data_IF_960800280895
#
_entry.id   IF_960800280895
#
_cell.length_a   1.000
_cell.length_b   1.000
_cell.length_c   1.000
_cell.angle_alpha   90.00
_cell.angle_beta   90.00
_cell.angle_gamma   90.00
#
_symmetry.space_group_name_H-M   'P 1'
#
loop_
_entity.id
_entity.type
_entity.pdbx_description
1 polymer ?
#
# COMPACT_ATOMS: atom_id res chain seq x y z
N UNK A 1 -27.25 12.39 -1.07
CA UNK A 1 -26.64 11.57 -1.58
C UNK A 1 -24.79 11.45 -1.74
N UNK A 2 -24.32 12.26 -0.64
CA UNK A 2 -22.67 12.82 -0.05
C UNK A 2 -22.75 11.70 0.60
N UNK A 3 -23.63 11.26 1.98
CA UNK A 3 -23.61 10.33 2.95
C UNK A 3 -23.40 9.28 2.77
N UNK A 4 -24.30 8.68 1.64
CA UNK A 4 -24.31 7.23 1.11
C UNK A 4 -23.43 7.00 0.53
N UNK A 5 -22.68 8.09 -0.63
CA UNK A 5 -21.18 7.82 -0.94
C UNK A 5 -20.24 7.52 0.05
N UNK A 6 -20.07 8.18 1.18
CA UNK A 6 -19.58 8.00 2.29
C UNK A 6 -19.21 7.00 3.24
N UNK A 7 -20.88 6.24 3.32
CA UNK A 7 -20.92 4.77 3.87
C UNK A 7 -20.65 3.97 3.25
N UNK A 8 -20.57 4.08 1.51
CA UNK A 8 -20.16 2.81 0.92
C UNK A 8 -18.98 2.53 1.21
N UNK A 9 -18.06 3.59 0.72
CA UNK A 9 -17.02 4.06 0.79
C UNK A 9 -16.56 3.56 2.42
N UNK A 10 -16.74 3.52 3.40
CA UNK A 10 -16.57 3.29 4.86
C UNK A 10 -16.77 0.89 4.62
N UNK A 11 -18.04 0.84 4.28
CA UNK A 11 -18.39 -0.65 4.09
C UNK A 11 -17.32 -1.44 3.16
N UNK A 12 -16.71 -0.77 2.51
CA UNK A 12 -15.71 -1.42 1.45
C UNK A 12 -14.60 -1.50 2.02
N UNK A 13 -14.38 0.06 2.62
CA UNK A 13 -12.75 0.06 3.45
C UNK A 13 -12.68 -0.97 4.52
N UNK A 14 -14.29 -1.20 5.53
CA UNK A 14 -13.87 -1.87 6.22
C UNK A 14 -13.59 -3.90 6.09
N UNK A 15 -14.33 -3.73 4.86
CA UNK A 15 -14.50 -5.21 3.91
C UNK A 15 -13.22 -5.82 3.26
N UNK A 16 -12.37 -4.62 2.84
CA UNK A 16 -10.91 -4.26 2.38
C UNK A 16 -10.21 -5.20 3.81
N UNK A 17 -10.19 -4.17 4.65
CA UNK A 17 -8.97 -4.63 6.03
C UNK A 17 -9.39 -6.34 6.41
N UNK A 18 -10.84 -6.59 6.46
CA UNK A 18 -11.40 -8.04 7.06
C UNK A 18 -10.95 -8.41 5.76
N UNK A 19 -10.75 -8.44 4.69
CA UNK A 19 -10.19 -9.40 3.57
C UNK A 19 -8.83 -9.34 3.86
N UNK A 20 -7.96 -8.32 3.99
CA UNK A 20 -6.41 -8.27 4.49
C UNK A 20 -6.67 -8.98 5.63
N UNK A 21 -6.93 -9.02 6.73
CA UNK A 21 -6.07 -9.97 8.07
C UNK A 21 -6.99 -11.63 7.54
N UNK A 22 -7.74 -12.03 6.57
CA UNK A 22 -8.08 -13.13 6.34
C UNK A 22 -6.47 -13.47 5.53
N UNK A 23 -5.98 -12.49 4.53
CA UNK A 23 -5.26 -13.11 3.18
C UNK A 23 -4.16 -12.90 4.31
N UNK A 24 -3.70 -12.09 5.85
CA UNK A 24 -2.51 -12.41 6.45
C UNK A 24 -2.28 -13.67 7.09
N UNK A 25 -3.58 -14.42 7.53
CA UNK A 25 -4.11 -15.05 8.42
C UNK A 25 -4.28 -16.81 7.81
N UNK A 26 -4.72 -16.88 6.72
CA UNK A 26 -5.35 -17.71 6.05
C UNK A 26 -4.64 -17.39 4.58
N UNK A 27 -4.48 -16.83 3.92
CA UNK A 27 -3.94 -17.33 2.28
C UNK A 27 -2.74 -17.23 2.54
N UNK A 28 -2.12 -16.30 2.99
CA UNK A 28 -0.72 -15.88 2.79
C UNK A 28 0.40 -16.92 3.40
N UNK A 29 0.10 -17.36 4.72
CA UNK A 29 0.54 -18.74 4.91
C UNK A 29 0.14 -20.31 4.40
N UNK A 30 -1.07 -20.11 4.28
CA UNK A 30 -1.59 -21.87 3.18
C UNK A 30 -1.05 -21.58 1.75
N UNK A 31 -0.76 -20.67 1.35
CA UNK A 31 -0.22 -20.20 -0.04
C UNK A 31 1.52 -20.34 -0.12
N UNK A 32 2.26 -20.18 1.09
CA UNK A 32 3.66 -20.53 0.97
C UNK A 32 4.13 -21.75 1.65
N UNK A 33 3.24 -22.53 2.47
CA UNK A 33 3.12 -23.94 3.01
C UNK A 33 2.56 -24.66 1.71
N UNK A 34 2.14 -24.50 0.92
CA UNK A 34 1.65 -25.08 -0.45
C UNK A 34 2.39 -25.21 -1.48
N UNK A 35 3.13 -24.48 -1.72
CA UNK A 35 4.46 -23.41 -2.35
C UNK A 35 6.14 -24.46 -1.95
N UNK A 36 5.83 -24.73 -0.33
CA UNK A 36 6.93 -25.95 -0.13
C UNK A 36 6.85 -27.50 -0.31
N UNK A 37 5.42 -27.41 -0.19
CA UNK A 37 4.80 -29.05 0.07
C UNK A 37 5.22 -29.17 -1.65
N UNK A 38 5.02 -28.28 -3.17
CA UNK A 38 5.31 -28.35 -3.95
C UNK A 38 6.79 -28.60 -4.95
N UNK A 39 7.27 -27.64 -3.94
CA UNK A 39 8.39 -27.78 -4.48
C UNK A 39 9.63 -27.65 -2.61
N UNK A 40 10.11 -28.80 -2.23
CA UNK A 40 10.91 -28.40 -1.17
C UNK A 40 12.19 -27.34 -1.05
N UNK A 41 12.74 -27.47 -2.21
CA UNK A 41 13.82 -26.27 -2.07
C UNK A 41 13.89 -24.95 -1.66
N UNK A 42 12.31 -24.49 -1.81
CA UNK A 42 11.82 -23.22 -1.78
C UNK A 42 11.34 -22.58 -0.32
N UNK A 43 11.70 -23.96 0.32
CA UNK A 43 11.79 -24.08 2.43
C UNK A 43 12.54 -22.87 2.89
N UNK A 44 13.76 -22.80 2.39
CA UNK A 44 14.17 -21.59 3.00
C UNK A 44 13.40 -20.32 2.98
N UNK A 45 13.02 -19.69 1.45
CA UNK A 45 12.63 -18.28 1.05
C UNK A 45 11.04 -18.67 1.60
N UNK A 46 10.25 -19.13 1.46
CA UNK A 46 9.30 -18.88 2.39
C UNK A 46 8.72 -17.93 3.25
N UNK A 47 9.33 -17.95 4.28
CA UNK A 47 9.48 -17.74 5.49
C UNK A 47 9.90 -16.38 5.35
N UNK A 48 10.87 -15.33 4.79
CA UNK A 48 11.04 -14.22 4.46
C UNK A 48 9.88 -13.69 3.33
N UNK A 49 9.15 -14.74 2.36
CA UNK A 49 8.38 -13.67 1.32
C UNK A 49 6.84 -13.63 2.02
N UNK A 50 6.51 -14.73 3.15
CA UNK A 50 6.09 -14.30 3.93
C UNK A 50 5.81 -13.34 4.43
N UNK A 51 7.03 -12.83 5.55
CA UNK A 51 6.96 -11.74 5.79
C UNK A 51 6.91 -10.10 5.18
N UNK A 52 7.34 -10.15 4.31
CA UNK A 52 7.38 -9.71 3.00
C UNK A 52 6.09 -8.81 2.47
N UNK A 53 4.99 -10.13 2.36
CA UNK A 53 3.89 -10.21 1.70
C UNK A 53 2.80 -9.67 2.89
N UNK A 54 2.79 -10.04 4.36
CA UNK A 54 2.03 -9.62 5.54
C UNK A 54 2.46 -7.68 5.45
N UNK A 55 3.75 -7.81 5.44
CA UNK A 55 3.93 -6.35 5.65
C UNK A 55 3.55 -5.48 4.53
N UNK A 56 3.30 -5.97 3.58
CA UNK A 56 2.48 -5.26 1.76
C UNK A 56 1.38 -5.43 2.42
N UNK A 57 0.64 -6.09 2.79
CA UNK A 57 -1.15 -6.47 3.25
C UNK A 57 -0.90 -5.50 4.35
N UNK A 58 0.02 -5.11 5.41
CA UNK A 58 -0.19 -4.31 6.52
C UNK A 58 -0.02 -2.69 6.35
N UNK A 59 0.96 -2.45 4.79
CA UNK A 59 1.03 -1.03 4.81
C UNK A 59 -0.24 -0.67 3.82
N UNK A 60 -1.10 -1.65 2.91
CA UNK A 60 -2.65 -1.19 2.43
C UNK A 60 -3.39 -1.10 3.59
N UNK A 61 -3.85 -1.66 4.91
CA UNK A 61 -4.62 -1.76 6.03
C UNK A 61 -4.22 -0.21 6.38
N UNK A 62 -2.90 0.15 6.67
CA UNK A 62 -2.84 1.53 7.55
C UNK A 62 -2.94 2.55 6.53
N UNK A 63 -3.04 2.45 5.17
CA UNK A 63 -3.71 3.54 4.45
C UNK A 63 -4.82 3.60 4.18
N UNK A 64 -5.83 2.51 4.12
CA UNK A 64 -6.90 2.38 4.25
C UNK A 64 -7.65 3.04 5.74
N UNK A 65 -6.91 2.64 6.63
CA UNK A 65 -7.40 3.67 8.23
C UNK A 65 -6.83 4.76 8.16
N UNK A 66 -5.98 5.27 7.76
CA UNK A 66 -6.31 6.62 7.12
C UNK A 66 -7.08 7.28 6.39
N UNK A 67 -7.42 6.56 4.97
CA UNK A 67 -8.15 7.11 4.04
C UNK A 67 -9.97 7.16 5.30
N UNK A 68 -9.95 6.11 6.30
CA UNK A 68 -11.08 6.63 6.99
C UNK A 68 -11.29 7.22 7.85
N UNK A 69 -10.49 7.92 8.43
CA UNK A 69 -9.80 8.98 9.06
C UNK A 69 -10.32 10.37 8.12
N UNK A 70 -10.05 10.07 7.43
CA UNK A 70 -9.98 11.47 6.12
C UNK A 70 -11.55 11.42 5.96
N UNK A 71 -12.24 10.28 5.78
CA UNK A 71 -13.42 10.52 5.35
C UNK A 71 -14.55 11.03 6.73
N UNK A 72 -14.11 10.21 7.83
CA UNK A 72 -14.69 10.98 9.32
C UNK A 72 -13.96 13.03 9.14
N UNK A 73 -12.93 12.85 8.97
CA UNK A 73 -12.68 14.39 9.10
C UNK A 73 -13.77 15.42 7.73
N UNK A 74 -14.08 14.75 6.51
CA UNK A 74 -14.90 15.37 5.92
C UNK A 74 -16.27 15.46 6.12
N UNK A 75 -16.78 14.39 7.04
CA UNK A 75 -18.16 14.68 7.63
C UNK A 75 -18.58 15.90 8.81
N UNK A 76 -17.20 16.05 8.84
CA UNK A 76 -16.96 16.81 10.27
C UNK A 76 -16.58 19.10 9.74
N UNK A 77 -16.26 18.95 8.60
CA UNK A 77 -15.91 19.70 7.79
C UNK A 77 -14.37 20.43 7.94
N UNK A 78 -13.87 19.93 8.32
CA UNK A 78 -12.56 19.60 9.43
C UNK A 78 -11.16 19.22 8.23
N UNK A 79 -11.29 19.10 7.14
CA UNK A 79 -10.81 18.42 6.07
C UNK A 79 -9.10 19.79 5.98
N UNK A 80 -9.76 20.86 6.22
CA UNK A 80 -8.63 22.04 6.19
C UNK A 80 -7.49 21.95 7.48
N UNK A 81 -7.49 21.04 8.32
CA UNK A 81 -6.32 20.82 9.53
C UNK A 81 -5.04 20.62 9.00
N UNK A 82 -4.30 21.01 10.24
CA UNK A 82 -2.97 19.82 10.17
C UNK A 82 -3.25 18.79 10.17
N UNK A 83 -4.18 18.25 10.89
CA UNK A 83 -4.31 17.06 11.29
C UNK A 83 -4.71 15.69 9.71
N UNK A 84 -5.39 16.56 8.62
CA UNK A 84 -5.56 15.79 7.47
C UNK A 84 -4.68 15.58 6.61
N UNK A 85 -3.55 16.48 6.50
CA UNK A 85 -2.07 16.63 6.28
C UNK A 85 -1.32 15.63 7.02
N UNK A 86 -1.35 14.95 8.23
CA UNK A 86 -0.53 14.01 8.85
C UNK A 86 -1.52 12.96 8.13
N UNK A 87 -2.79 12.42 7.77
CA UNK A 87 -2.98 11.08 7.76
C UNK A 87 -2.63 11.08 6.01
N UNK A 88 -2.46 12.39 5.30
CA UNK A 88 -1.65 11.85 3.62
C UNK A 88 -0.66 11.68 4.04
N UNK A 89 0.47 12.26 4.61
CA UNK A 89 1.36 11.91 4.79
C UNK A 89 1.76 10.50 5.42
N UNK A 90 1.03 9.71 6.44
CA UNK A 90 0.72 8.96 6.29
C UNK A 90 0.69 7.33 5.37
N UNK A 91 -0.36 8.04 4.31
CA UNK A 91 -0.58 7.42 3.40
C UNK A 91 0.44 7.28 2.20
N UNK A 92 1.38 8.22 1.91
CA UNK A 92 2.71 8.43 1.29
C UNK A 92 3.53 7.45 2.04
N UNK A 93 3.72 7.90 3.62
CA UNK A 93 4.85 6.52 4.11
C UNK A 93 4.31 5.45 3.85
N UNK A 94 3.31 4.51 3.95
CA UNK A 94 2.54 3.31 3.77
C UNK A 94 3.26 2.76 2.17
N UNK A 95 2.48 3.30 1.67
CA UNK A 95 3.47 3.33 0.08
C UNK A 95 4.56 3.44 -0.25
N UNK A 96 5.42 4.14 0.46
CA UNK A 96 6.95 4.26 -0.25
C UNK A 96 7.17 2.86 0.69
N UNK A 97 7.11 2.64 1.94
CA UNK A 97 7.70 1.36 2.85
C UNK A 97 6.93 0.12 1.73
N UNK A 98 5.84 0.22 1.56
CA UNK A 98 5.31 -0.85 0.33
C UNK A 98 6.33 -1.43 -0.83
N UNK A 99 6.81 0.18 -1.30
CA UNK A 99 7.21 0.33 -2.74
C UNK A 99 9.06 -0.42 -2.55
N UNK A 100 9.17 -0.24 -1.42
CA UNK A 100 10.74 -0.14 -0.82
C UNK A 100 10.55 -2.10 -0.54
N UNK A 101 9.72 -2.65 -0.07
CA UNK A 101 9.72 -4.39 0.22
C UNK A 101 9.36 -4.98 -1.44
N UNK A 102 8.16 -4.65 -2.14
CA UNK A 102 8.72 -4.94 -3.86
C UNK A 102 9.68 -4.85 -4.28
N UNK A 103 10.48 -4.00 -3.96
CA UNK A 103 11.83 -3.24 -4.91
C UNK A 103 13.03 -4.32 -4.38
N UNK A 104 12.57 -4.35 -2.58
CA UNK A 104 13.65 -6.08 -1.96
C UNK A 104 13.56 -7.08 -2.75
N UNK A 105 12.51 -7.31 -3.10
CA UNK A 105 11.97 -8.44 -3.40
C UNK A 105 12.27 -8.69 -5.20
N UNK A 106 12.22 -8.02 -5.72
CA UNK A 106 12.31 -7.51 -7.00
C UNK A 106 14.03 -7.52 -7.22
N UNK A 107 14.90 -7.25 -6.24
CA UNK A 107 16.49 -6.87 -6.19
C UNK A 107 17.01 -8.67 -6.09
N UNK A 108 16.27 -9.29 -4.89
CA UNK A 108 16.53 -10.60 -4.42
C UNK A 108 16.15 -11.57 -5.66
N UNK A 109 15.10 -11.31 -6.12
CA UNK A 109 14.48 -12.47 -7.14
C UNK A 109 15.99 -12.33 -8.54
N UNK A 110 16.59 -11.15 -8.91
CA UNK A 110 17.28 -10.63 -10.43
C UNK A 110 18.95 -10.97 -9.32
N UNK A 111 19.07 -11.19 -8.03
CA UNK A 111 20.27 -11.55 -7.70
C UNK A 111 20.60 -13.19 -6.78
N UNK A 112 19.36 -13.83 -6.79
CA UNK A 112 19.48 -14.93 -6.01
C UNK A 112 19.02 -16.12 -7.44
N UNK A 113 19.66 -16.66 -7.60
CA UNK A 113 18.81 -18.12 -8.51
C UNK A 113 18.47 -18.67 -7.61
N UNK A 114 16.76 -18.44 -7.56
CA UNK A 114 15.74 -19.52 -7.05
C UNK A 114 15.80 -20.38 -7.58
N UNK A 115 15.56 -21.99 -7.37
CA UNK A 115 15.80 -23.11 -7.79
C UNK A 115 14.23 -22.81 -8.19
N UNK A 116 13.72 -22.86 -9.53
CA UNK A 116 12.23 -23.08 -10.66
C UNK A 116 12.00 -24.79 -10.58
N UNK A 117 10.81 -25.22 -10.54
CA UNK A 117 10.65 -26.58 -10.95
C UNK A 117 10.42 -26.77 -12.07
N UNK A 118 10.02 -25.92 -13.15
CA UNK A 118 9.93 -25.52 -14.60
C UNK A 118 10.91 -24.53 -15.85
N UNK A 119 10.39 -24.13 -16.48
CA UNK A 119 11.45 -22.93 -17.29
C UNK A 119 11.69 -21.93 -16.60
N UNK A 120 11.35 -21.47 -15.60
CA UNK A 120 11.36 -20.46 -14.83
C UNK A 120 10.41 -19.62 -15.03
N UNK A 121 9.31 -19.53 -15.38
CA UNK A 121 8.41 -18.95 -15.55
C UNK A 121 7.56 -17.88 -14.64
N UNK A 122 7.35 -18.82 -13.57
CA UNK A 122 7.09 -18.12 -12.18
C UNK A 122 8.11 -17.19 -11.54
N UNK A 123 9.22 -17.53 -11.27
CA UNK A 123 10.34 -16.57 -11.00
C UNK A 123 10.28 -15.05 -11.98
N UNK A 124 9.94 -15.16 -13.27
CA UNK A 124 9.99 -14.11 -14.02
C UNK A 124 8.64 -13.47 -14.05
N UNK A 125 7.70 -13.98 -13.58
CA UNK A 125 6.78 -13.82 -13.62
C UNK A 125 6.43 -13.03 -12.28
N UNK A 126 6.98 -13.44 -11.36
CA UNK A 126 6.67 -12.60 -9.93
C UNK A 126 7.98 -11.70 -9.58
N UNK A 127 9.00 -11.65 -10.37
CA UNK A 127 9.63 -10.69 -10.80
C UNK A 127 9.21 -9.44 -11.77
N UNK A 128 8.56 -9.70 -12.55
CA UNK A 128 7.85 -8.63 -13.53
C UNK A 128 6.44 -7.73 -12.34
N UNK A 129 5.40 -8.62 -11.81
CA UNK A 129 5.12 -8.56 -10.78
C UNK A 129 5.36 -7.13 -9.52
N UNK A 130 6.39 -7.71 -9.38
CA UNK A 130 7.03 -7.13 -8.12
C UNK A 130 7.60 -5.49 -8.73
N UNK A 131 8.41 -5.46 -10.20
CA UNK A 131 9.20 -4.69 -10.59
C UNK A 131 7.93 -3.20 -10.96
N UNK A 132 6.34 -4.40 -11.54
CA UNK A 132 5.41 -3.45 -12.05
C UNK A 132 4.53 -2.65 -10.51
N UNK A 133 4.90 -3.46 -9.10
CA UNK A 133 4.32 -2.77 -7.79
C UNK A 133 5.58 -1.82 -7.90
N UNK A 134 6.60 -1.50 -8.03
CA UNK A 134 7.58 -0.47 -7.59
C UNK A 134 7.27 0.40 -8.19
N UNK A 135 6.77 0.00 -10.02
CA UNK A 135 6.47 1.34 -10.65
C UNK A 135 5.63 1.97 -10.15
N UNK A 136 4.83 1.46 -10.10
CA UNK A 136 3.28 1.82 -9.08
C UNK A 136 3.23 2.42 -8.16
N UNK A 137 3.97 1.60 -7.24
CA UNK A 137 4.24 2.97 -5.94
C UNK A 137 4.99 3.66 -5.90
N UNK A 138 6.03 4.05 -6.34
CA UNK A 138 6.44 5.19 -7.22
C UNK A 138 6.02 6.21 -7.53
N UNK A 139 5.55 5.81 -8.74
CA UNK A 139 4.30 7.01 -9.55
C UNK A 139 3.10 7.04 -8.19
N UNK A 140 2.91 6.39 -7.78
CA UNK A 140 1.64 6.67 -6.87
C UNK A 140 2.43 8.19 -5.36
N UNK A 141 3.68 7.23 -5.02
CA UNK A 141 4.00 8.24 -3.73
C UNK A 141 3.87 9.51 -4.43
N UNK A 142 4.59 9.49 -5.26
CA UNK A 142 5.54 10.81 -6.02
C UNK A 142 4.54 11.37 -6.33
N UNK A 143 2.65 11.31 -7.38
CA UNK A 143 1.86 12.11 -7.41
C UNK A 143 1.29 12.50 -6.01
N UNK A 144 1.03 11.66 -4.77
CA UNK A 144 0.78 12.24 -3.85
C UNK A 144 1.05 13.44 -3.03
N UNK A 145 2.99 13.23 -3.25
CA UNK A 145 3.58 14.16 -3.04
C UNK A 145 3.44 15.62 -3.42
N UNK A 146 2.98 15.30 -4.85
CA UNK A 146 3.09 16.94 -5.65
C UNK A 146 1.43 17.32 -5.11
N UNK A 147 0.35 16.34 -5.25
CA UNK A 147 -0.69 16.86 -4.92
C UNK A 147 -0.89 17.28 -3.19
N UNK A 148 -0.41 17.06 -2.37
CA UNK A 148 -0.20 17.48 -0.89
C UNK A 148 0.43 18.95 -1.23
N UNK A 149 1.74 19.08 -2.01
CA UNK A 149 2.30 20.46 -2.43
C UNK A 149 1.63 21.17 -2.71
N UNK A 150 0.56 20.91 -3.96
CA UNK A 150 -0.07 22.00 -4.36
C UNK A 150 -1.22 22.22 -3.63
N UNK A 151 -2.04 21.67 -2.76
CA UNK A 151 -2.68 22.12 -1.89
C UNK A 151 -1.96 22.88 -0.59
N UNK A 152 -0.58 22.49 -0.25
CA UNK A 152 -0.78 23.54 0.51
C UNK A 152 -0.23 24.79 0.00
N UNK A 153 0.64 25.16 -0.71
CA UNK A 153 0.66 26.45 -1.78
C UNK A 153 -1.04 26.94 -1.90
N UNK A 154 -2.10 26.29 -2.08
CA UNK A 154 -3.38 26.67 -2.05
C UNK A 154 -3.42 27.17 -1.18
N UNK A 155 -3.48 26.99 -0.02
CA UNK A 155 -3.80 27.16 1.96
C UNK A 155 -2.84 28.82 1.98
N UNK A 156 -1.75 28.60 0.79
CA UNK A 156 -1.44 30.19 1.77
C UNK A 156 -1.10 30.94 0.98
N UNK A 157 -1.86 30.92 -0.44
CA UNK A 157 -2.25 31.61 -1.42
C UNK A 157 -3.63 32.60 -0.54
N UNK A 158 -4.44 32.20 -0.20
CA UNK A 158 -5.81 32.49 0.21
C UNK A 158 -5.57 32.87 1.64
N UNK A 159 -4.22 32.61 2.64
CA UNK A 159 -4.12 33.56 3.92
C UNK A 159 -3.35 34.59 3.24
N UNK A 160 -2.23 34.83 2.03
CA UNK A 160 -2.11 36.13 1.95
C UNK A 160 -3.19 37.08 1.58
N UNK A 161 -4.17 36.59 0.88
CA UNK A 161 -5.47 37.30 0.12
C UNK A 161 -6.04 37.95 1.47
N UNK A 162 -6.35 37.03 2.20
CA UNK A 162 -6.95 37.40 3.63
C UNK A 162 -6.46 38.29 4.57
N UNK A 163 -4.92 38.54 4.65
CA UNK A 163 -4.48 39.57 5.05
C UNK A 163 -4.48 41.15 4.40
N UNK A 164 -5.14 41.34 3.20
CA UNK A 164 -5.06 42.53 2.67
C UNK A 164 -6.17 43.38 2.83
N UNK A 165 -7.33 42.22 3.50
CA UNK A 165 -8.63 42.83 4.02
C UNK A 165 -8.84 44.02 5.09
#
# INVERSE_FOLDING_TARGET
>A
MHSLLVGILRIGIAAAVLFGLFAQAVIIPTTAADEVDLFPPYEPYALPYVIASILGVACVQVALGAIWMLLAMVERDAIFTRAAFRWVGLIIGAAVVATLIALGAAVHLTLDTIPSPDDGMAVEGALLAALACVAVGAAFSMLMVIMRTLLGKAMDMRTELAEVI
#
